data_IF_686014498041
#
_entry.id   IF_686014498041
#
_cell.length_a   1.000
_cell.length_b   1.000
_cell.length_c   1.000
_cell.angle_alpha   90.00
_cell.angle_beta   90.00
_cell.angle_gamma   90.00
#
_symmetry.space_group_name_H-M   'P 1'
#
loop_
_entity.id
_entity.type
_entity.pdbx_description
1 polymer ?
#
# COMPACT_ATOMS: atom_id res chain seq x y z
N UNK A 1 -2.51 12.33 -62.42
CA UNK A 1 -2.59 13.36 -60.81
C UNK A 1 -2.37 12.36 -60.22
N UNK A 2 -1.54 11.89 -59.13
CA UNK A 2 -1.92 10.53 -57.75
C UNK A 2 -3.14 11.07 -56.77
N UNK A 3 -4.05 11.06 -56.50
CA UNK A 3 -4.22 11.83 -54.94
C UNK A 3 -3.76 11.56 -53.89
N UNK A 4 -3.31 11.92 -52.94
CA UNK A 4 -2.91 11.94 -51.78
C UNK A 4 -3.66 10.74 -50.83
N UNK A 5 -3.17 9.99 -50.32
CA UNK A 5 -3.82 9.12 -49.74
C UNK A 5 -3.83 9.19 -47.94
N UNK A 6 -5.01 9.47 -47.62
CA UNK A 6 -5.54 10.50 -46.71
C UNK A 6 -4.35 9.52 -45.32
N UNK A 7 -3.51 10.65 -44.61
CA UNK A 7 -3.14 10.10 -43.38
C UNK A 7 -4.07 10.44 -42.04
N UNK A 8 -5.55 10.59 -42.26
CA UNK A 8 -6.34 10.69 -40.93
C UNK A 8 -7.37 9.41 -40.32
N UNK A 9 -6.85 8.88 -41.01
CA UNK A 9 -7.40 7.44 -40.87
C UNK A 9 -6.66 6.45 -39.27
N UNK A 10 -5.40 7.39 -39.36
CA UNK A 10 -4.04 6.82 -38.67
C UNK A 10 -4.63 7.50 -37.15
N UNK A 11 -3.90 8.80 -37.17
CA UNK A 11 -4.73 9.72 -36.13
C UNK A 11 -5.47 9.51 -35.08
N UNK A 12 -6.90 8.93 -35.46
CA UNK A 12 -7.89 9.10 -34.74
C UNK A 12 -8.03 6.94 -33.93
N UNK A 13 -7.21 6.07 -35.14
CA UNK A 13 -6.91 4.69 -34.30
C UNK A 13 -5.76 5.05 -32.99
N UNK A 14 -4.79 5.70 -33.56
CA UNK A 14 -3.93 5.76 -32.41
C UNK A 14 -4.99 6.81 -31.16
N UNK A 15 -4.43 7.83 -31.64
CA UNK A 15 -5.93 8.43 -30.19
C UNK A 15 -6.88 7.57 -29.33
N UNK A 16 -7.87 6.69 -30.06
CA UNK A 16 -8.10 5.46 -29.62
C UNK A 16 -7.46 4.83 -28.51
N UNK A 17 -6.28 4.26 -29.38
CA UNK A 17 -5.46 2.97 -28.31
C UNK A 17 -4.87 4.27 -27.58
N UNK A 18 -4.50 5.02 -27.54
CA UNK A 18 -3.64 6.02 -26.27
C UNK A 18 -5.07 6.22 -24.96
N UNK A 19 -5.97 6.08 -25.55
CA UNK A 19 -7.12 6.31 -24.53
C UNK A 19 -7.43 5.26 -23.98
N UNK A 20 -7.29 4.35 -24.53
CA UNK A 20 -7.71 2.68 -24.05
C UNK A 20 -6.18 2.05 -23.06
N UNK A 21 -5.29 2.41 -23.37
CA UNK A 21 -4.16 2.30 -22.53
C UNK A 21 -4.07 3.12 -21.37
N UNK A 22 -3.77 4.55 -21.40
CA UNK A 22 -4.68 5.47 -20.12
C UNK A 22 -5.75 4.66 -19.10
N UNK A 23 -6.40 3.94 -19.99
CA UNK A 23 -7.30 3.43 -19.10
C UNK A 23 -7.30 2.09 -18.26
N UNK A 24 -6.15 1.64 -18.94
CA UNK A 24 -5.30 0.20 -18.40
C UNK A 24 -4.22 0.68 -17.81
N UNK A 25 -3.63 1.70 -17.86
CA UNK A 25 -2.87 2.10 -16.70
C UNK A 25 -3.66 2.70 -15.13
N UNK A 26 -4.35 3.20 -16.11
CA UNK A 26 -5.32 3.59 -14.48
C UNK A 26 -5.75 2.24 -13.56
N UNK A 27 -6.23 1.31 -13.91
CA UNK A 27 -6.91 -0.21 -13.80
C UNK A 27 -5.60 -0.74 -12.43
N UNK A 28 -4.20 -0.71 -13.41
CA UNK A 28 -3.16 -1.06 -12.57
C UNK A 28 -2.55 -0.31 -11.41
N UNK A 29 -2.74 1.01 -12.04
CA UNK A 29 -1.78 2.01 -10.53
C UNK A 29 -3.82 1.77 -9.61
N UNK A 30 -4.80 1.86 -9.94
CA UNK A 30 -5.77 0.97 -8.85
C UNK A 30 -5.17 -0.10 -7.95
N UNK A 31 -4.84 -1.01 -8.51
CA UNK A 31 -4.51 -2.39 -7.82
C UNK A 31 -2.81 -2.24 -7.47
N UNK A 32 -2.24 -1.26 -7.77
CA UNK A 32 -1.17 -1.30 -7.35
C UNK A 32 -1.61 -0.74 -5.84
N UNK A 33 -1.99 0.22 -5.50
CA UNK A 33 -2.80 0.99 -4.45
C UNK A 33 -2.92 0.17 -3.09
N UNK A 34 -4.29 -1.00 -4.03
CA UNK A 34 -5.00 -1.99 -3.25
C UNK A 34 -4.48 -2.57 -2.42
N UNK A 35 -2.70 -3.28 -3.35
CA UNK A 35 -1.56 -4.13 -2.89
C UNK A 35 -1.17 -3.59 -1.84
N UNK A 36 -0.90 -2.25 -1.99
CA UNK A 36 -0.25 -1.69 -0.99
C UNK A 36 -0.90 -1.78 0.29
N UNK A 37 -1.81 -0.75 0.45
CA UNK A 37 -3.00 -1.21 1.44
C UNK A 37 -3.18 -2.37 2.62
N UNK A 38 -3.30 -3.69 1.40
CA UNK A 38 -3.63 -4.62 2.20
C UNK A 38 -2.39 -5.25 2.75
N UNK A 39 -1.07 -4.74 2.50
CA UNK A 39 0.24 -5.49 2.34
C UNK A 39 0.16 -4.23 3.92
N UNK A 40 -0.03 -3.12 4.13
CA UNK A 40 0.30 -2.85 5.43
C UNK A 40 -0.77 -3.05 6.28
N UNK A 41 -2.00 -3.47 6.35
CA UNK A 41 -3.16 -4.36 6.86
C UNK A 41 -2.24 -5.71 7.35
N UNK A 42 -1.87 -6.51 6.38
CA UNK A 42 -1.50 -8.16 6.57
C UNK A 42 -1.34 -8.26 8.02
N UNK A 43 -0.32 -7.28 8.85
CA UNK A 43 -0.24 -7.90 10.25
C UNK A 43 -0.88 -7.50 11.05
N UNK A 44 -1.93 -6.30 10.69
CA UNK A 44 -2.54 -6.05 11.70
C UNK A 44 -3.21 -7.26 12.68
N UNK A 45 -4.37 -8.08 11.68
CA UNK A 45 -5.13 -8.95 12.53
C UNK A 45 -4.44 -9.70 13.18
N UNK A 46 -2.93 -10.05 12.87
CA UNK A 46 -2.29 -11.32 13.63
C UNK A 46 -1.65 -10.77 14.94
N UNK A 47 -1.55 -9.31 15.21
CA UNK A 47 -1.35 -8.86 16.12
C UNK A 47 -2.60 -8.33 17.02
N UNK A 48 -3.60 -8.07 16.77
CA UNK A 48 -4.80 -7.84 17.37
C UNK A 48 -4.93 -9.41 18.17
N UNK A 49 -5.07 -10.52 17.84
CA UNK A 49 -5.73 -11.51 17.73
C UNK A 49 -3.96 -12.06 18.86
N UNK A 50 -2.65 -12.02 18.46
CA UNK A 50 -1.59 -11.75 20.07
C UNK A 50 -2.08 -10.91 20.89
N UNK A 51 -2.43 -9.51 20.97
CA UNK A 51 -2.93 -8.71 22.08
C UNK A 51 -4.40 -9.66 22.86
N UNK A 52 -5.01 -10.12 22.41
CA UNK A 52 -6.38 -10.45 23.26
C UNK A 52 -5.88 -11.89 23.89
N UNK A 53 -4.69 -12.76 23.56
CA UNK A 53 -4.21 -13.79 24.38
C UNK A 53 -3.28 -12.95 25.47
N UNK A 54 -3.06 -11.78 25.59
CA UNK A 54 -1.98 -11.77 26.23
C UNK A 54 -2.35 -10.83 27.48
N UNK A 55 -1.91 -11.05 28.74
CA UNK A 55 -2.81 -9.81 29.89
C UNK A 55 -1.80 -9.03 29.14
N UNK A 56 -2.15 -7.55 29.29
CA UNK A 56 -1.12 -6.72 29.20
C UNK A 56 -1.55 -6.12 30.53
N UNK A 57 -0.51 -5.34 31.05
CA UNK A 57 -0.58 -5.20 32.35
C UNK A 57 -1.22 -3.32 32.09
N UNK A 58 -2.13 -2.57 33.26
CA UNK A 58 -2.06 -1.48 33.38
C UNK A 58 -1.05 -0.20 32.34
N UNK A 59 -1.58 -0.02 31.39
CA UNK A 59 -0.67 1.13 30.26
C UNK A 59 -1.01 2.17 30.64
N UNK A 60 0.27 3.49 30.80
CA UNK A 60 -0.56 4.92 30.63
C UNK A 60 -1.09 5.28 29.03
N UNK A 61 -2.00 6.37 29.34
CA UNK A 61 -2.36 6.56 27.64
C UNK A 61 -1.18 7.34 27.04
N UNK A 62 -0.07 7.82 27.66
CA UNK A 62 1.14 8.17 27.23
C UNK A 62 2.10 7.32 26.42
N UNK A 63 2.31 6.19 27.48
CA UNK A 63 3.06 5.08 26.72
C UNK A 63 2.32 4.08 25.75
N UNK A 64 1.36 4.41 25.98
CA UNK A 64 0.10 3.71 24.61
C UNK A 64 0.54 4.64 23.01
N UNK A 65 0.21 5.68 23.69
CA UNK A 65 0.74 6.04 21.83
C UNK A 65 2.35 6.58 22.02
N UNK A 66 2.84 6.59 22.70
CA UNK A 66 4.89 6.38 22.47
C UNK A 66 4.94 4.91 21.37
N UNK A 67 4.57 3.87 21.66
CA UNK A 67 4.48 2.37 21.33
C UNK A 67 3.82 2.73 19.92
N UNK A 68 2.64 3.21 19.65
CA UNK A 68 2.41 3.73 18.35
C UNK A 68 2.85 4.51 17.70
N UNK A 69 3.48 5.63 18.02
CA UNK A 69 4.22 6.31 17.29
C UNK A 69 5.31 5.62 16.87
N UNK A 70 6.10 4.67 17.65
CA UNK A 70 7.18 4.41 17.51
C UNK A 70 6.73 3.37 16.01
N UNK A 71 5.54 2.47 16.13
CA UNK A 71 5.38 1.92 15.11
C UNK A 71 5.26 2.28 14.06
N UNK A 72 4.71 3.51 13.77
CA UNK A 72 4.81 4.51 12.49
C UNK A 72 5.85 5.13 12.25
N UNK A 73 6.71 5.19 12.84
CA UNK A 73 7.96 6.06 12.33
C UNK A 73 9.06 5.23 11.87
N UNK A 74 8.92 3.92 12.63
CA UNK A 74 10.06 2.88 12.49
C UNK A 74 9.29 1.52 11.51
N UNK A 75 8.12 1.19 11.76
CA UNK A 75 7.84 0.24 11.23
C UNK A 75 7.59 -0.88 11.97
N UNK A 76 6.68 -1.79 12.03
CA UNK A 76 6.70 -2.97 13.28
C UNK A 76 7.89 -3.87 13.24
N UNK A 77 8.78 -4.15 12.15
CA UNK A 77 9.93 -5.18 11.91
C UNK A 77 10.96 -4.73 13.14
N UNK A 78 11.00 -3.45 12.88
CA UNK A 78 11.91 -2.77 13.85
C UNK A 78 11.74 -2.49 15.19
N UNK A 79 10.60 -2.14 15.48
CA UNK A 79 10.25 -2.37 16.83
C UNK A 79 10.13 -3.69 17.09
N UNK A 80 9.75 -5.17 16.83
CA UNK A 80 9.45 -5.93 17.26
C UNK A 80 11.01 -6.40 17.36
N UNK A 81 12.07 -6.10 16.44
CA UNK A 81 13.93 -6.29 16.93
C UNK A 81 14.09 -5.85 18.26
N UNK A 82 13.87 -4.57 18.19
CA UNK A 82 13.77 -4.11 19.69
C UNK A 82 13.34 -4.72 20.91
N UNK A 83 12.23 -4.65 20.80
CA UNK A 83 11.77 -5.65 21.87
C UNK A 83 12.14 -6.78 22.46
N UNK A 84 12.18 -7.69 21.42
CA UNK A 84 13.13 -8.96 21.59
C UNK A 84 14.34 -8.79 22.25
N UNK A 85 15.26 -7.80 22.08
CA UNK A 85 16.76 -7.61 22.62
C UNK A 85 16.77 -7.09 23.87
N UNK A 86 15.39 -6.75 24.29
CA UNK A 86 15.15 -6.28 25.67
C UNK A 86 14.34 -7.21 26.12
N UNK A 87 14.09 -8.56 26.00
CA UNK A 87 12.89 -9.69 26.15
C UNK A 87 14.20 -10.68 26.42
N UNK A 88 15.30 -10.76 25.89
CA UNK A 88 15.93 -11.95 25.48
C UNK A 88 17.74 -11.96 26.69
#
# INVERSE_FOLDING_TARGET
>A
MPRAKSNTGDLAAIAARREALLAELARVDEQAKQATEAARDAGRPVLLAALERVKIAAIEKSDARTIAAALASHGGKAVAERLAALSG
#
